data_IF_278406083605
#
_entry.id   IF_278406083605
#
_cell.length_a   1.000
_cell.length_b   1.000
_cell.length_c   1.000
_cell.angle_alpha   90.00
_cell.angle_beta   90.00
_cell.angle_gamma   90.00
#
_symmetry.space_group_name_H-M   'P 1'
#
loop_
_entity.id
_entity.type
_entity.pdbx_description
1 polymer ?
#
# COMPACT_ATOMS: atom_id res chain seq x y z
N UNK A 1 21.38 -2.10 28.67
CA UNK A 1 21.65 -0.87 30.23
C UNK A 1 20.63 0.32 29.96
N UNK A 2 19.84 1.00 30.85
CA UNK A 2 19.03 2.20 30.90
C UNK A 2 20.61 3.28 30.30
N UNK A 3 20.11 4.09 29.31
CA UNK A 3 21.11 5.40 29.38
C UNK A 3 20.90 6.64 30.76
N UNK A 4 22.18 6.35 31.51
CA UNK A 4 22.16 7.40 32.70
C UNK A 4 21.59 8.82 32.53
N UNK A 5 21.50 9.05 31.33
CA UNK A 5 21.13 10.37 31.12
C UNK A 5 19.42 10.85 30.36
N UNK A 6 18.56 10.24 31.04
CA UNK A 6 17.12 10.94 30.88
C UNK A 6 16.41 12.50 30.07
N UNK A 7 17.18 13.00 30.65
CA UNK A 7 17.29 13.92 30.14
C UNK A 7 17.22 14.76 28.20
N UNK A 8 17.65 13.69 27.95
CA UNK A 8 18.19 13.84 26.28
C UNK A 8 17.09 12.45 25.87
N UNK A 9 16.22 11.82 26.16
CA UNK A 9 15.71 10.66 25.74
C UNK A 9 14.41 11.20 24.83
N UNK A 10 14.47 11.33 23.44
CA UNK A 10 13.47 11.51 22.11
C UNK A 10 12.66 10.62 21.96
N UNK A 11 11.28 10.67 21.98
CA UNK A 11 10.27 9.91 21.41
C UNK A 11 9.44 10.27 19.97
N UNK A 12 10.05 9.13 19.21
CA UNK A 12 9.18 9.64 17.88
C UNK A 12 7.65 8.65 17.95
N UNK A 13 6.63 9.51 18.01
CA UNK A 13 5.00 8.42 18.36
C UNK A 13 4.90 8.90 17.21
N UNK A 14 4.08 7.75 16.21
CA UNK A 14 3.53 7.32 15.39
C UNK A 14 2.37 6.59 14.96
N UNK A 15 1.67 6.65 13.87
CA UNK A 15 0.09 5.86 14.38
C UNK A 15 0.32 5.19 12.94
N UNK A 16 0.16 3.33 13.08
CA UNK A 16 -0.16 2.43 12.51
C UNK A 16 -0.98 1.57 12.77
N UNK A 17 -2.12 1.72 11.47
CA UNK A 17 -3.58 1.17 11.68
C UNK A 17 -4.26 1.20 13.05
N UNK A 18 -4.42 2.62 13.99
CA UNK A 18 -4.64 2.44 15.10
C UNK A 18 -4.10 2.44 16.47
N UNK A 19 -2.82 1.71 16.01
CA UNK A 19 -1.64 1.41 17.03
C UNK A 19 -0.86 3.08 17.40
N UNK A 20 -0.59 3.30 18.34
CA UNK A 20 0.21 4.06 18.98
C UNK A 20 1.44 3.79 19.21
N UNK A 21 2.50 3.59 18.68
CA UNK A 21 4.03 3.04 18.97
C UNK A 21 4.87 4.89 18.96
N UNK A 22 5.36 4.75 19.88
CA UNK A 22 6.36 5.37 20.60
C UNK A 22 7.74 4.77 20.25
N UNK A 23 8.64 5.36 19.40
CA UNK A 23 10.31 4.72 19.38
C UNK A 23 11.08 5.87 19.67
N UNK A 24 12.06 4.93 21.33
CA UNK A 24 13.00 5.59 21.76
C UNK A 24 14.11 5.88 20.33
N UNK A 25 14.64 7.24 20.51
CA UNK A 25 15.93 7.48 19.16
C UNK A 25 16.50 8.57 19.98
N UNK A 26 17.89 8.52 19.98
CA UNK A 26 18.61 9.15 20.24
C UNK A 26 18.79 10.74 20.28
N UNK A 27 18.39 11.35 18.73
CA UNK A 27 18.18 12.63 18.51
C UNK A 27 17.37 12.51 17.31
N UNK A 28 16.51 14.12 17.21
CA UNK A 28 15.98 13.98 15.84
C UNK A 28 16.65 15.42 15.37
N UNK A 29 17.12 15.23 13.86
CA UNK A 29 18.24 16.06 12.96
C UNK A 29 16.90 17.02 12.59
N UNK A 30 16.21 16.57 11.91
CA UNK A 30 14.77 17.56 10.73
C UNK A 30 14.43 17.10 10.13
N UNK A 31 13.89 17.06 9.30
CA UNK A 31 13.02 16.84 8.61
C UNK A 31 13.06 17.49 7.24
N UNK A 32 13.38 16.35 6.01
CA UNK A 32 14.10 16.25 4.55
C UNK A 32 12.86 15.68 3.97
N UNK A 33 13.31 16.68 2.76
CA UNK A 33 12.06 16.44 1.42
C UNK A 33 13.15 15.64 0.50
N UNK A 34 12.70 14.42 0.19
CA UNK A 34 13.29 13.59 -1.09
C UNK A 34 12.50 13.41 -1.81
N UNK A 35 13.47 13.23 -2.96
CA UNK A 35 12.07 12.58 -4.45
C UNK A 35 12.77 11.14 -4.42
N UNK A 36 11.19 10.11 -4.72
CA UNK A 36 11.75 9.04 -4.94
C UNK A 36 12.30 8.93 -5.92
N UNK A 37 13.26 9.43 -7.16
CA UNK A 37 14.16 9.26 -7.81
C UNK A 37 15.48 9.42 -7.15
N UNK A 38 15.53 9.89 -5.56
CA UNK A 38 16.96 9.95 -5.42
C UNK A 38 16.87 8.77 -4.18
N UNK A 39 15.90 8.08 -4.21
CA UNK A 39 16.23 6.78 -3.06
C UNK A 39 16.73 5.59 -4.16
N UNK A 40 17.64 4.98 -3.74
CA UNK A 40 18.75 3.85 -3.68
C UNK A 40 17.59 2.20 -2.87
N UNK A 41 16.82 1.85 -3.97
CA UNK A 41 16.80 0.50 -2.84
C UNK A 41 17.72 -0.54 -2.91
N UNK A 42 18.36 -1.05 -1.98
CA UNK A 42 19.46 -2.33 -1.58
C UNK A 42 18.89 -3.15 -2.25
N UNK A 43 19.82 -3.59 -2.90
CA UNK A 43 19.80 -4.93 -4.20
C UNK A 43 19.73 -6.33 -3.32
N UNK A 44 18.29 -6.72 -3.85
CA UNK A 44 18.19 -8.45 -3.01
C UNK A 44 19.49 -8.99 -2.59
N UNK A 45 20.63 -8.68 -2.89
CA UNK A 45 22.08 -9.58 -2.60
C UNK A 45 22.63 -9.08 -1.60
N UNK A 46 22.24 -7.75 -0.79
CA UNK A 46 22.72 -7.59 0.28
C UNK A 46 21.44 -7.44 1.29
N UNK A 47 20.37 -8.35 1.23
CA UNK A 47 19.48 -8.28 2.16
C UNK A 47 19.04 -9.88 2.72
N UNK A 48 19.93 -10.54 2.52
CA UNK A 48 19.96 -12.12 2.43
C UNK A 48 20.61 -12.40 4.09
N UNK A 49 21.27 -11.31 5.12
CA UNK A 49 21.51 -11.99 6.29
C UNK A 49 20.18 -11.04 7.13
N UNK A 50 19.77 -9.54 7.10
CA UNK A 50 19.29 -8.97 7.72
C UNK A 50 17.80 -8.59 7.41
N UNK A 51 16.99 -9.16 8.23
CA UNK A 51 15.30 -8.92 8.42
C UNK A 51 14.92 -8.13 7.61
N UNK A 52 15.07 -7.32 6.42
CA UNK A 52 14.37 -6.74 5.21
C UNK A 52 13.77 -5.34 5.96
N UNK A 53 14.62 -4.72 7.17
CA UNK A 53 14.11 -3.63 7.72
C UNK A 53 14.20 -2.24 6.86
N UNK A 54 15.28 -1.76 6.22
CA UNK A 54 15.62 -1.25 5.14
C UNK A 54 15.26 -1.40 3.99
N UNK A 55 14.31 -0.10 3.63
CA UNK A 55 13.55 0.24 2.35
C UNK A 55 14.43 1.01 1.45
N UNK A 56 15.52 1.86 1.65
CA UNK A 56 15.64 2.18 1.22
C UNK A 56 17.24 3.13 1.91
N UNK A 57 18.08 3.66 0.60
CA UNK A 57 19.55 4.50 0.96
C UNK A 57 18.92 5.77 0.34
N UNK A 58 19.36 6.69 0.81
CA UNK A 58 19.17 8.23 0.40
C UNK A 58 20.55 9.07 0.51
N UNK A 59 20.89 10.29 0.27
CA UNK A 59 22.33 10.07 0.14
C UNK A 59 21.92 12.12 0.46
N UNK A 60 22.31 12.50 1.53
CA UNK A 60 21.48 13.75 2.28
C UNK A 60 22.86 14.85 2.10
N UNK A 61 23.34 15.45 2.11
CA UNK A 61 24.70 16.55 2.87
C UNK A 61 25.63 15.40 2.85
N UNK A 62 26.45 14.80 1.61
CA UNK A 62 27.22 13.92 1.57
C UNK A 62 27.21 12.81 2.17
N UNK A 63 26.18 12.55 3.22
CA UNK A 63 26.02 11.35 4.04
C UNK A 63 25.14 10.29 3.52
N UNK A 64 24.74 9.06 4.25
CA UNK A 64 24.22 8.04 3.68
C UNK A 64 23.23 8.01 4.66
N UNK A 65 21.90 8.18 4.70
CA UNK A 65 20.85 7.89 5.26
C UNK A 65 20.39 6.93 5.27
N UNK A 66 19.62 5.64 5.80
CA UNK A 66 19.08 4.52 5.72
C UNK A 66 17.49 5.12 6.03
N UNK A 67 16.31 4.74 5.02
CA UNK A 67 15.28 4.81 5.03
C UNK A 67 14.56 3.29 5.82
N UNK A 68 14.13 3.59 7.08
CA UNK A 68 13.61 2.25 7.77
C UNK A 68 12.25 1.91 7.55
N UNK A 69 11.62 0.77 7.13
CA UNK A 69 10.39 0.05 7.83
C UNK A 69 9.90 0.10 9.18
N UNK A 70 8.81 0.98 9.67
CA UNK A 70 8.66 0.88 10.58
C UNK A 70 7.53 0.09 11.05
N UNK A 71 6.69 -0.33 9.93
CA UNK A 71 5.86 -0.78 9.99
C UNK A 71 6.09 -2.18 10.27
N UNK A 72 7.11 -2.71 9.54
CA UNK A 72 7.64 -4.13 9.79
C UNK A 72 8.60 -4.32 11.05
N UNK A 73 9.49 -3.37 11.59
CA UNK A 73 10.01 -3.05 12.63
C UNK A 73 8.44 -3.33 13.91
N UNK A 74 7.30 -2.86 13.59
CA UNK A 74 6.60 -3.00 14.99
C UNK A 74 5.96 -4.50 14.54
N UNK A 75 5.75 -4.57 13.17
CA UNK A 75 5.31 -6.10 13.05
C UNK A 75 6.46 -7.22 13.58
N UNK A 76 7.45 -7.11 13.38
CA UNK A 76 8.58 -8.17 14.13
C UNK A 76 8.84 -8.20 15.56
N UNK A 77 8.13 -6.83 16.22
CA UNK A 77 8.68 -6.95 17.68
C UNK A 77 6.80 -7.43 18.00
N UNK A 78 5.89 -6.95 17.33
CA UNK A 78 4.34 -7.77 18.04
C UNK A 78 3.99 -8.32 16.97
N UNK A 79 4.24 -9.64 16.50
CA UNK A 79 3.38 -9.79 15.51
C UNK A 79 2.01 -9.96 15.40
N UNK A 80 1.26 -9.96 16.24
CA UNK A 80 -0.22 -9.59 17.18
C UNK A 80 -1.05 -8.41 16.01
N UNK A 81 0.26 -7.58 16.63
CA UNK A 81 -0.09 -5.90 15.35
C UNK A 81 0.01 -5.60 13.77
N UNK A 82 0.74 -6.67 13.74
CA UNK A 82 1.19 -6.68 11.92
C UNK A 82 -0.20 -7.57 10.73
N UNK A 83 -0.50 -7.23 9.77
CA UNK A 83 -1.09 -8.26 8.50
C UNK A 83 -0.02 -9.73 8.66
N UNK A 84 -0.64 -10.82 9.45
CA UNK A 84 -0.43 -11.88 9.29
C UNK A 84 -0.17 -12.31 8.44
N UNK A 85 0.71 -12.74 7.78
CA UNK A 85 1.09 -13.39 7.01
C UNK A 85 1.02 -14.85 6.87
N UNK A 86 0.90 -15.02 7.97
CA UNK A 86 0.06 -16.78 8.63
C UNK A 86 -1.80 -16.86 8.43
N UNK A 87 -2.28 -15.81 8.35
CA UNK A 87 -3.45 -15.57 7.89
C UNK A 87 -3.53 -15.38 6.34
N UNK A 88 -3.16 -15.34 5.48
CA UNK A 88 -2.31 -15.67 4.35
C UNK A 88 -1.92 -17.52 3.85
N UNK A 89 -1.89 -17.97 4.64
CA UNK A 89 -0.86 -19.54 5.05
C UNK A 89 -2.31 -20.28 4.97
N UNK A 90 -3.50 -19.97 5.51
CA UNK A 90 -4.74 -20.40 6.15
C UNK A 90 -5.71 -20.74 4.87
N UNK A 91 -5.30 -19.85 3.73
CA UNK A 91 -6.06 -19.59 1.95
C UNK A 91 -4.73 -20.47 1.49
N UNK A 92 -4.18 -21.20 1.56
CA UNK A 92 -3.43 -21.88 0.63
C UNK A 92 -3.64 -23.31 0.57
N UNK A 93 -4.61 -23.38 -0.80
CA UNK A 93 -5.64 -24.41 -1.27
C UNK A 93 -7.12 -24.33 -1.41
N UNK A 94 -7.19 -23.55 -1.82
CA UNK A 94 -8.63 -22.53 -2.44
C UNK A 94 -8.76 -22.82 -3.69
N UNK A 95 -9.97 -23.47 -3.96
CA UNK A 95 -10.06 -23.19 -5.62
C UNK A 95 -9.67 -22.16 -6.01
N UNK A 96 -8.94 -22.33 -7.59
CA UNK A 96 -8.17 -20.79 -8.14
C UNK A 96 -9.76 -20.28 -9.16
N UNK A 97 -9.95 -19.29 -8.37
CA UNK A 97 -10.82 -18.25 -8.91
C UNK A 97 -10.20 -17.22 -10.23
N UNK A 98 -11.27 -17.60 -11.42
CA UNK A 98 -11.43 -16.66 -12.70
C UNK A 98 -11.53 -15.46 -12.60
N UNK A 99 -11.92 -14.99 -11.96
CA UNK A 99 -12.85 -13.59 -10.98
C UNK A 99 -11.45 -13.12 -11.25
N UNK A 100 -11.58 -11.57 -12.57
CA UNK A 100 -10.98 -10.70 -13.12
C UNK A 100 -10.48 -9.49 -11.91
N UNK A 101 -9.61 -9.12 -11.29
CA UNK A 101 -9.42 -8.26 -10.24
C UNK A 101 -8.18 -7.22 -10.89
N UNK A 102 -8.86 -5.99 -10.75
CA UNK A 102 -7.94 -4.77 -10.68
C UNK A 102 -7.42 -4.46 -9.51
N UNK A 103 -6.63 -3.99 -9.87
CA UNK A 103 -5.58 -3.60 -8.82
C UNK A 103 -5.02 -2.36 -9.43
N UNK A 104 -5.05 -0.98 -8.69
CA UNK A 104 -5.26 0.42 -8.94
C UNK A 104 -3.97 0.68 -7.80
N UNK A 105 -2.47 0.95 -8.29
CA UNK A 105 -1.32 1.35 -6.74
C UNK A 105 -0.74 2.19 -7.50
N UNK A 106 -0.04 2.98 -6.91
CA UNK A 106 1.08 3.48 -8.19
C UNK A 106 2.98 2.78 -7.28
N UNK A 107 2.63 2.66 -6.16
CA UNK A 107 3.81 2.12 -5.27
C UNK A 107 4.39 0.60 -6.50
N UNK A 108 4.79 0.56 -6.90
CA UNK A 108 5.63 -0.82 -7.66
C UNK A 108 5.70 -1.70 -6.65
N UNK A 109 6.31 -1.45 -5.28
CA UNK A 109 6.38 -2.48 -3.93
C UNK A 109 4.80 -3.20 -3.65
N UNK A 110 4.00 -2.20 -3.25
CA UNK A 110 2.64 -2.30 -2.92
C UNK A 110 1.74 -2.85 -3.79
N UNK A 111 1.81 -2.61 -4.90
CA UNK A 111 0.94 -3.57 -5.81
C UNK A 111 1.49 -5.22 -6.28
N UNK A 112 2.60 -5.02 -5.68
CA UNK A 112 3.25 -6.17 -5.79
C UNK A 112 2.65 -6.74 -4.89
N UNK A 113 3.18 -6.31 -3.70
CA UNK A 113 2.17 -7.54 -2.52
C UNK A 113 0.92 -7.55 -2.65
N UNK A 114 -0.07 -6.65 -3.12
CA UNK A 114 -1.07 -6.88 -2.92
C UNK A 114 -1.34 -7.72 -4.11
N UNK A 115 -0.90 -8.16 -5.33
CA UNK A 115 -1.04 -9.16 -6.45
C UNK A 115 -0.65 -10.16 -5.97
N UNK A 116 0.65 -10.42 -5.68
CA UNK A 116 1.24 -11.91 -4.65
C UNK A 116 0.17 -12.43 -3.41
N UNK A 117 -0.46 -11.13 -2.45
CA UNK A 117 -1.53 -11.74 -1.82
C UNK A 117 -2.51 -12.42 -1.76
N UNK A 118 -2.95 -11.50 -3.53
CA UNK A 118 -4.32 -12.25 -3.86
C UNK A 118 -4.25 -13.36 -5.10
N UNK A 119 -2.84 -13.60 -5.36
CA UNK A 119 -2.73 -14.74 -6.32
C UNK A 119 -2.49 -15.80 -5.39
N UNK A 120 -2.13 -15.78 -3.90
CA UNK A 120 -2.11 -16.71 -3.10
C UNK A 120 -3.30 -16.82 -2.53
N UNK A 121 -4.37 -15.83 -2.12
CA UNK A 121 -5.79 -16.42 -1.84
C UNK A 121 -6.65 -17.12 -2.99
N UNK A 122 -6.03 -17.37 -4.26
CA UNK A 122 -6.55 -17.66 -4.87
C UNK A 122 -7.09 -17.59 -6.47
N UNK A 123 -6.89 -15.51 -6.69
CA UNK A 123 -7.35 -15.23 -7.28
C UNK A 123 -6.27 -14.78 -8.77
N UNK A 124 -6.36 -15.25 -9.44
CA UNK A 124 -5.24 -15.38 -10.89
C UNK A 124 -5.22 -14.87 -11.55
N UNK A 125 -6.40 -14.58 -11.69
CA UNK A 125 -6.84 -13.23 -13.22
C UNK A 125 -6.76 -11.78 -12.77
N UNK A 126 -5.41 -11.09 -12.67
CA UNK A 126 -5.30 -9.67 -12.33
C UNK A 126 -4.34 -9.17 -13.28
N UNK A 127 -5.34 -7.92 -13.40
CA UNK A 127 -4.64 -6.27 -13.74
C UNK A 127 -4.20 -5.44 -13.45
N UNK A 128 -3.20 -4.50 -13.59
CA UNK A 128 -2.68 -3.66 -12.69
C UNK A 128 -2.34 -2.93 -13.42
N UNK A 129 -2.64 -1.64 -12.57
CA UNK A 129 -2.69 -0.06 -13.52
C UNK A 129 -1.84 0.31 -12.66
N UNK A 130 -0.88 1.42 -12.79
CA UNK A 130 -0.17 2.07 -11.81
C UNK A 130 -0.72 3.52 -11.28
N UNK A 131 -1.92 4.18 -11.59
CA UNK A 131 -2.59 5.40 -11.18
C UNK A 131 -4.54 4.97 -11.87
N UNK A 132 -4.97 6.02 -11.37
CA UNK A 132 -6.33 6.06 -11.40
C UNK A 132 -6.73 6.30 -13.05
N UNK A 133 -5.78 6.88 -13.68
CA UNK A 133 -6.18 7.38 -14.96
C UNK A 133 -5.77 6.09 -15.75
N UNK A 134 -4.78 5.45 -15.72
CA UNK A 134 -4.85 4.43 -16.90
C UNK A 134 -6.07 3.32 -16.64
N UNK A 135 -6.37 3.24 -15.35
CA UNK A 135 -7.51 2.23 -14.71
C UNK A 135 -8.90 2.88 -15.69
N UNK A 136 -9.29 4.12 -15.58
CA UNK A 136 -9.87 4.76 -16.49
C UNK A 136 -10.36 4.75 -17.77
N UNK A 137 -8.93 4.96 -18.38
CA UNK A 137 -8.50 4.82 -19.66
C UNK A 137 -9.13 3.19 -20.09
N UNK A 138 -8.13 2.58 -19.41
CA UNK A 138 -8.63 0.77 -19.73
C UNK A 138 -10.08 0.63 -19.17
N UNK A 139 -11.22 0.91 -18.28
CA UNK A 139 -12.43 0.96 -18.27
C UNK A 139 -13.27 1.71 -19.34
N UNK A 140 -12.67 2.43 -20.26
CA UNK A 140 -13.16 3.39 -21.73
C UNK A 140 -13.40 1.76 -22.61
N UNK A 141 -12.29 1.50 -22.71
CA UNK A 141 -12.10 0.30 -23.62
C UNK A 141 -12.83 -0.66 -23.64
N UNK A 142 -13.69 -1.56 -22.24
CA UNK A 142 -14.59 -2.39 -21.47
C UNK A 142 -15.92 -1.94 -22.04
N UNK A 143 -15.78 -0.62 -21.71
CA UNK A 143 -17.35 0.35 -22.12
C UNK A 143 -17.01 0.08 -23.64
N UNK A 144 -16.75 0.45 -24.46
CA UNK A 144 -16.75 0.49 -26.07
C UNK A 144 -17.04 -1.27 -26.34
N UNK A 145 -16.37 -1.86 -25.54
CA UNK A 145 -16.73 -3.25 -26.10
C UNK A 145 -15.29 -4.06 -26.56
N UNK A 146 -14.17 -3.31 -26.26
CA UNK A 146 -13.32 -3.27 -27.58
C UNK A 146 -12.04 -4.35 -26.36
N UNK A 147 -12.85 -4.62 -25.14
CA UNK A 147 -12.63 -5.94 -24.20
C UNK A 147 -13.49 -6.22 -23.39
N UNK A 148 -13.63 -7.05 -22.60
CA UNK A 148 -14.65 -8.04 -21.96
C UNK A 148 -14.90 -7.39 -21.16
N UNK A 149 -15.88 -7.38 -20.58
CA UNK A 149 -16.88 -6.97 -19.11
C UNK A 149 -16.76 -7.94 -18.19
N UNK A 150 -15.85 -8.87 -17.81
CA UNK A 150 -15.62 -9.62 -16.81
C UNK A 150 -14.93 -8.97 -15.06
N UNK A 151 -14.85 -7.82 -15.44
CA UNK A 151 -14.69 -7.05 -14.06
C UNK A 151 -15.13 -7.63 -12.94
N UNK A 152 -15.21 -8.44 -11.87
CA UNK A 152 -15.40 -8.92 -10.61
C UNK A 152 -15.23 -7.61 -9.64
N UNK A 153 -14.01 -7.18 -9.26
CA UNK A 153 -13.89 -5.82 -8.31
C UNK A 153 -12.59 -5.21 -8.95
N UNK A 154 -12.80 -3.69 -8.21
CA UNK A 154 -11.80 -3.07 -8.38
C UNK A 154 -11.10 -2.94 -6.84
N UNK A 155 -9.61 -2.89 -6.74
CA UNK A 155 -9.12 -2.28 -5.97
C UNK A 155 -8.18 -1.25 -6.01
N UNK A 156 -8.51 -0.12 -5.52
CA UNK A 156 -7.41 1.65 -5.16
C UNK A 156 -6.89 1.78 -4.01
N UNK A 157 -6.09 2.06 -4.55
CA UNK A 157 -5.39 2.96 -3.64
C UNK A 157 -5.96 4.56 -3.63
N UNK A 158 -5.96 5.21 -2.55
CA UNK A 158 -6.18 6.69 -2.67
C UNK A 158 -5.73 7.60 -3.12
N UNK A 159 -4.12 7.59 -2.76
CA UNK A 159 -3.21 8.78 -3.19
C UNK A 159 -2.36 8.53 -4.36
N UNK A 160 -2.55 8.61 -5.72
CA UNK A 160 -2.07 8.10 -7.02
C UNK A 160 -1.98 9.79 -7.76
N UNK A 161 -0.77 9.63 -8.19
CA UNK A 161 -0.61 10.64 -9.21
C UNK A 161 -1.67 10.65 -10.58
N UNK A 162 -1.90 11.93 -10.98
CA UNK A 162 -2.62 11.82 -11.97
C UNK A 162 -4.12 11.85 -12.00
N UNK A 163 -4.58 10.75 -11.44
CA UNK A 163 -5.96 10.51 -10.87
C UNK A 163 -5.84 9.86 -9.54
N UNK A 164 -6.63 10.15 -8.45
CA UNK A 164 -6.82 9.86 -7.22
C UNK A 164 -7.98 8.74 -7.31
N UNK A 165 -7.71 7.41 -6.62
CA UNK A 165 -9.11 6.69 -6.11
C UNK A 165 -10.30 7.23 -5.70
N UNK A 166 -10.49 8.40 -5.11
CA UNK A 166 -11.29 8.74 -4.65
C UNK A 166 -12.24 9.11 -6.51
N UNK A 167 -11.67 10.30 -6.68
CA UNK A 167 -11.79 10.32 -8.20
C UNK A 167 -12.44 9.23 -9.03
N UNK A 168 -11.57 8.32 -9.47
CA UNK A 168 -11.84 7.04 -9.92
C UNK A 168 -12.84 6.34 -9.40
N UNK A 169 -13.26 5.96 -8.21
CA UNK A 169 -14.62 5.37 -7.76
C UNK A 169 -15.58 6.38 -7.87
N UNK A 170 -15.50 7.86 -7.74
CA UNK A 170 -16.97 8.69 -7.75
C UNK A 170 -17.02 8.14 -10.00
N UNK A 171 -16.17 8.18 -10.74
CA UNK A 171 -16.48 8.08 -12.14
C UNK A 171 -16.75 6.57 -11.85
N UNK A 172 -16.54 5.45 -11.76
CA UNK A 172 -17.23 4.25 -11.68
C UNK A 172 -18.55 4.32 -11.67
N UNK A 173 -18.71 4.76 -10.37
CA UNK A 173 -20.13 4.84 -9.18
C UNK A 173 -21.04 5.72 -10.40
N UNK A 174 -20.54 6.72 -10.96
CA UNK A 174 -21.90 7.52 -11.63
C UNK A 174 -22.04 7.12 -13.34
N UNK A 175 -21.10 6.65 -13.95
CA UNK A 175 -21.05 5.27 -15.27
C UNK A 175 -22.44 4.18 -15.06
N UNK A 176 -23.79 4.81 -16.02
CA UNK A 176 -25.03 3.33 -15.92
C UNK A 176 -23.93 2.28 -16.75
N UNK A 177 -23.20 1.52 -17.39
CA UNK A 177 -22.41 0.69 -17.69
C UNK A 177 -21.51 0.14 -16.22
N UNK A 178 -20.97 0.86 -15.68
CA UNK A 178 -19.40 0.51 -14.64
C UNK A 178 -20.23 0.61 -13.03
N UNK A 179 -21.39 1.09 -12.64
CA UNK A 179 -21.40 1.37 -11.61
C UNK A 179 -21.52 0.32 -10.52
N UNK A 180 -22.17 -0.92 -11.13
CA UNK A 180 -22.13 -1.74 -10.35
C UNK A 180 -21.10 -2.96 -10.01
N UNK A 181 -19.91 -2.32 -10.39
CA UNK A 181 -18.74 -2.95 -10.34
C UNK A 181 -17.91 -2.53 -8.68
N UNK A 182 -17.84 -3.76 -8.19
CA UNK A 182 -17.22 -3.44 -6.85
C UNK A 182 -16.33 -2.54 -6.83
N UNK A 183 -16.37 -1.77 -5.53
CA UNK A 183 -14.77 -0.99 -5.75
C UNK A 183 -14.58 -0.91 -4.48
N UNK A 184 -13.59 -1.49 -3.65
CA UNK A 184 -12.50 -1.20 -2.49
C UNK A 184 -11.45 -0.24 -2.51
N UNK A 185 -11.89 0.76 -1.78
CA UNK A 185 -10.77 1.30 -1.28
C UNK A 185 -9.42 1.03 -0.52
N UNK A 186 -8.68 1.06 -0.37
CA UNK A 186 -7.15 0.06 0.28
C UNK A 186 -6.41 1.54 0.07
N UNK A 187 -6.08 1.99 1.52
CA UNK A 187 -5.04 2.99 1.55
C UNK A 187 -4.33 3.07 3.11
N UNK A 188 -3.03 3.10 3.55
CA UNK A 188 -2.23 2.98 4.66
C UNK A 188 -2.73 4.09 5.64
N UNK A 189 -3.32 5.17 4.69
CA UNK A 189 -3.48 6.42 5.58
C UNK A 189 -5.30 6.74 5.85
N UNK A 190 -5.92 5.48 5.76
CA UNK A 190 -7.05 5.88 5.94
C UNK A 190 -7.63 6.57 7.51
N UNK A 191 -8.11 7.61 7.50
CA UNK A 191 -8.95 8.25 8.78
C UNK A 191 -10.33 8.07 8.33
N UNK A 192 -11.57 8.16 9.55
CA UNK A 192 -12.62 8.39 9.42
C UNK A 192 -13.74 9.27 8.45
N UNK A 193 -12.34 10.57 8.39
CA UNK A 193 -13.20 11.19 7.13
C UNK A 193 -12.78 10.53 5.47
N UNK A 194 -11.79 10.13 5.36
CA UNK A 194 -11.90 9.58 3.52
C UNK A 194 -12.56 8.09 3.71
N UNK A 195 -12.47 7.28 4.93
CA UNK A 195 -13.46 6.63 4.99
C UNK A 195 -15.33 7.24 4.61
N UNK A 196 -15.54 7.54 5.37
CA UNK A 196 -16.85 8.45 5.45
C UNK A 196 -17.09 8.91 3.72
N UNK A 197 -16.04 9.66 3.45
CA UNK A 197 -16.33 10.03 1.81
C UNK A 197 -16.08 8.62 0.87
N UNK A 198 -15.34 8.01 0.90
CA UNK A 198 -15.26 6.26 0.04
C UNK A 198 -16.76 6.22 0.13
N UNK A 199 -17.38 5.50 1.23
CA UNK A 199 -18.77 5.17 1.54
C UNK A 199 -19.77 5.87 0.37
N UNK A 200 -19.66 7.42 0.54
CA UNK A 200 -20.63 8.69 -0.04
C UNK A 200 -20.67 8.59 -1.27
N UNK A 201 -19.44 8.09 -1.85
CA UNK A 201 -19.09 7.81 -3.01
C UNK A 201 -19.20 6.63 -3.83
N UNK A 202 -20.03 5.73 -3.05
CA UNK A 202 -20.43 3.90 -2.98
C UNK A 202 -19.16 3.17 -3.11
N UNK A 203 -18.14 3.65 -2.35
CA UNK A 203 -17.51 2.17 -2.55
C UNK A 203 -17.66 1.47 -1.29
N UNK A 204 -17.49 0.09 -1.84
CA UNK A 204 -18.02 -1.20 -0.88
C UNK A 204 -16.67 -1.82 0.13
#
# INVERSE_FOLDING_TARGET
>A
KPSPDIKKDMFIITNFNQLNVAFHVHTVIGIHRVSWADIITPDSTVSSQDSGIATGVVKIDNQLIIILDFEKIVSDISPETGLKVSDIEEYEGRERSQAHVISVEDSPLLGAMIGNSLKKSGYVNLTRFANGQEAWDYLQEVKSGAVPNDIACIITDIEMPQMDGHRLTKLIKTDEQLKNIPVIIFSSLINEQMRAKGELLGAN
#
